data_IF_923258716537
#
_entry.id   IF_923258716537
#
_cell.length_a   1.000
_cell.length_b   1.000
_cell.length_c   1.000
_cell.angle_alpha   90.00
_cell.angle_beta   90.00
_cell.angle_gamma   90.00
#
_symmetry.space_group_name_H-M   'P 1'
#
loop_
_entity.id
_entity.type
_entity.pdbx_description
1 polymer ?
#
# COMPACT_ATOMS: atom_id res chain seq x y z
N UNK A 1 21.99 10.64 -11.76
CA UNK A 1 20.85 10.30 -11.06
C UNK A 1 21.06 10.53 -9.72
N UNK A 2 20.60 11.08 -9.09
CA UNK A 2 20.50 11.48 -7.67
C UNK A 2 19.01 11.01 -7.08
N UNK A 3 19.61 9.77 -6.22
CA UNK A 3 17.99 9.40 -5.30
C UNK A 3 18.63 9.45 -3.75
N UNK A 4 17.70 10.31 -3.16
CA UNK A 4 17.15 10.39 -1.80
C UNK A 4 16.31 9.30 -1.34
N UNK A 5 16.80 8.39 -0.16
CA UNK A 5 15.83 7.57 0.27
C UNK A 5 15.68 8.00 1.46
N UNK A 6 14.44 8.26 1.77
CA UNK A 6 14.36 8.91 3.12
C UNK A 6 13.88 7.44 4.13
N UNK A 7 14.25 7.75 5.56
CA UNK A 7 14.34 6.44 6.46
C UNK A 7 13.10 6.39 6.41
N UNK A 8 12.49 4.66 6.86
CA UNK A 8 11.26 4.67 7.67
C UNK A 8 11.19 5.39 8.96
N UNK A 9 12.02 5.66 9.80
CA UNK A 9 11.51 5.83 10.70
C UNK A 9 11.57 7.32 11.13
N UNK A 10 9.74 7.49 11.57
CA UNK A 10 9.36 9.08 11.45
C UNK A 10 9.90 9.53 12.94
N UNK A 11 10.75 10.44 12.43
CA UNK A 11 11.06 11.49 13.22
C UNK A 11 13.26 11.35 13.27
N UNK A 12 13.69 10.38 12.42
CA UNK A 12 14.87 10.86 12.41
C UNK A 12 15.68 11.05 10.66
N UNK A 13 16.52 12.72 11.18
CA UNK A 13 16.89 12.98 9.52
C UNK A 13 17.59 12.56 8.77
N UNK A 14 17.86 11.12 8.72
CA UNK A 14 19.04 10.24 7.89
C UNK A 14 18.57 9.71 6.66
N UNK A 15 18.36 10.77 5.66
CA UNK A 15 18.23 10.67 4.38
C UNK A 15 19.93 10.20 3.81
N UNK A 16 18.98 8.95 3.30
CA UNK A 16 20.08 7.58 2.50
C UNK A 16 20.43 9.23 1.61
N UNK A 17 21.71 9.26 0.55
CA UNK A 17 21.78 9.47 -0.96
C UNK A 17 22.92 8.80 -1.27
N UNK A 18 22.17 8.62 -2.72
CA UNK A 18 22.85 7.78 -3.74
C UNK A 18 22.89 8.23 -5.06
N UNK A 19 24.01 8.44 -5.96
CA UNK A 19 24.83 8.97 -6.58
C UNK A 19 24.91 8.13 -8.43
N UNK A 20 24.10 7.87 -9.10
CA UNK A 20 24.29 7.43 -10.01
C UNK A 20 24.63 7.84 -11.24
N UNK A 21 25.74 8.52 -10.87
CA UNK A 21 26.71 9.51 -11.79
C UNK A 21 27.68 8.11 -12.70
N UNK A 22 27.63 7.95 -13.90
CA UNK A 22 28.46 6.95 -14.59
C UNK A 22 29.83 7.78 -14.35
N UNK A 23 30.14 8.75 -14.78
CA UNK A 23 31.55 9.57 -14.54
C UNK A 23 31.96 9.46 -12.97
N UNK A 24 31.30 9.79 -11.89
CA UNK A 24 31.20 9.17 -10.76
C UNK A 24 31.89 7.68 -10.67
N UNK A 25 30.99 6.50 -11.34
CA UNK A 25 31.55 5.94 -10.66
C UNK A 25 32.77 4.94 -11.45
N UNK A 26 32.96 5.90 -12.91
CA UNK A 26 34.11 5.38 -13.41
C UNK A 26 35.55 5.66 -12.42
N UNK A 27 35.25 6.41 -11.53
CA UNK A 27 36.66 6.42 -10.53
C UNK A 27 36.49 5.99 -9.73
N UNK A 28 36.26 4.84 -9.05
CA UNK A 28 36.08 3.85 -8.64
C UNK A 28 35.20 4.02 -7.71
N UNK A 29 34.80 3.22 -6.81
CA UNK A 29 34.46 3.30 -5.07
C UNK A 29 34.94 2.62 -4.06
N UNK A 30 34.79 3.31 -2.96
CA UNK A 30 35.62 3.06 -2.20
C UNK A 30 35.09 2.00 -1.07
N UNK A 31 35.31 1.33 -0.31
CA UNK A 31 34.83 0.01 0.58
C UNK A 31 32.83 0.39 1.04
N UNK A 32 33.60 1.31 1.66
CA UNK A 32 32.12 2.32 2.50
C UNK A 32 31.31 2.31 1.35
N UNK A 33 31.27 2.97 0.47
CA UNK A 33 30.49 3.15 -1.02
C UNK A 33 29.87 1.92 -1.31
N UNK A 34 30.74 1.03 -1.41
CA UNK A 34 30.81 -0.37 -1.91
C UNK A 34 29.37 -1.03 -0.94
N UNK A 35 29.88 -0.72 0.30
CA UNK A 35 28.66 -1.42 0.98
C UNK A 35 27.48 -0.90 1.47
N UNK A 36 27.25 0.64 1.14
CA UNK A 36 26.32 1.85 1.06
C UNK A 36 25.59 0.89 -0.32
N UNK A 37 26.15 0.76 -1.30
CA UNK A 37 25.39 0.37 -2.69
C UNK A 37 24.44 -1.04 -2.62
N UNK A 38 25.44 -1.91 -1.70
CA UNK A 38 24.80 -3.48 -1.98
C UNK A 38 24.18 -2.92 -0.48
N UNK A 39 24.25 -2.51 0.20
CA UNK A 39 23.13 -2.18 1.43
C UNK A 39 21.50 -2.02 0.34
N UNK A 40 21.97 -0.76 -0.17
CA UNK A 40 20.74 -0.62 -1.24
C UNK A 40 20.02 -1.33 -2.21
N UNK A 41 20.90 -1.86 -2.72
CA UNK A 41 21.12 -3.36 -4.00
C UNK A 41 19.82 -4.67 -2.85
N UNK A 42 20.40 -4.95 -1.74
CA UNK A 42 19.57 -5.52 -0.84
C UNK A 42 18.46 -5.24 -0.09
N UNK A 43 18.26 -3.88 0.05
CA UNK A 43 16.74 -3.36 0.58
C UNK A 43 15.76 -3.37 -0.40
N UNK A 44 16.29 -2.59 -1.60
CA UNK A 44 15.37 -2.77 -2.46
C UNK A 44 14.83 -4.06 -3.16
N UNK A 45 15.40 -5.42 -2.45
CA UNK A 45 15.15 -6.67 -3.25
C UNK A 45 15.45 -7.63 -4.76
N UNK A 46 16.68 -6.50 -5.34
CA UNK A 46 17.36 -6.95 -6.65
C UNK A 46 18.19 -7.97 -6.44
N UNK A 47 19.16 -7.86 -5.18
CA UNK A 47 19.74 -9.37 -4.57
C UNK A 47 18.68 -10.64 -4.65
N UNK A 48 17.72 -10.50 -4.32
CA UNK A 48 16.62 -11.57 -4.08
C UNK A 48 16.06 -11.81 -5.44
N UNK A 49 15.68 -10.62 -6.32
CA UNK A 49 15.57 -10.83 -8.09
C UNK A 49 16.88 -11.56 -8.61
N UNK A 50 17.94 -11.13 -8.69
CA UNK A 50 18.85 -11.58 -9.63
C UNK A 50 19.35 -13.20 -8.86
N UNK A 51 19.26 -13.66 -8.15
CA UNK A 51 19.74 -14.68 -7.37
C UNK A 51 18.86 -15.64 -7.23
N UNK A 52 17.26 -15.25 -7.33
CA UNK A 52 16.28 -16.41 -6.88
C UNK A 52 15.42 -16.59 -8.44
N UNK A 53 15.03 -15.64 -8.94
CA UNK A 53 13.79 -15.21 -9.93
C UNK A 53 14.03 -15.21 -11.17
N UNK A 54 15.53 -14.60 -11.95
CA UNK A 54 15.77 -14.16 -12.84
C UNK A 54 17.39 -14.83 -13.62
N UNK A 55 17.17 -16.00 -12.90
CA UNK A 55 18.63 -17.28 -12.88
C UNK A 55 18.96 -17.30 -13.59
N UNK A 56 17.89 -17.51 -14.68
CA UNK A 56 18.21 -18.36 -15.82
C UNK A 56 18.55 -16.98 -17.30
N UNK A 57 17.75 -15.58 -17.55
CA UNK A 57 17.76 -15.18 -18.21
C UNK A 57 17.23 -13.53 -17.84
N UNK A 58 18.53 -12.73 -17.32
CA UNK A 58 17.80 -11.15 -17.06
C UNK A 58 17.46 -10.42 -18.49
N UNK A 59 18.28 -10.73 -19.42
CA UNK A 59 17.93 -10.10 -20.65
C UNK A 59 16.21 -10.38 -20.96
N UNK A 60 15.62 -11.96 -20.99
CA UNK A 60 14.23 -11.55 -21.25
C UNK A 60 13.42 -11.02 -20.47
N UNK A 61 13.67 -10.93 -18.90
CA UNK A 61 12.98 -9.73 -18.05
C UNK A 61 12.87 -8.97 -18.30
N UNK A 62 14.59 -8.23 -18.81
CA UNK A 62 14.77 -6.77 -18.97
C UNK A 62 13.82 -6.40 -20.13
N UNK A 63 13.88 -7.88 -21.14
CA UNK A 63 13.26 -7.02 -22.73
C UNK A 63 11.56 -7.08 -22.89
N UNK A 64 10.87 -7.64 -21.31
CA UNK A 64 9.67 -7.41 -21.27
C UNK A 64 8.86 -8.76 -21.25
N UNK A 65 9.12 -9.92 -22.05
CA UNK A 65 8.66 -11.06 -22.43
C UNK A 65 8.46 -12.07 -21.15
N UNK A 66 8.99 -11.83 -20.11
CA UNK A 66 8.40 -12.60 -18.71
C UNK A 66 7.51 -11.76 -18.21
N UNK A 67 7.65 -10.49 -18.20
CA UNK A 67 7.00 -9.54 -17.28
C UNK A 67 5.31 -9.11 -17.73
N UNK A 68 5.31 -9.58 -19.09
CA UNK A 68 3.88 -8.52 -19.88
C UNK A 68 2.55 -9.49 -19.95
N UNK A 69 2.99 -10.62 -19.05
CA UNK A 69 1.59 -11.77 -19.46
C UNK A 69 1.12 -11.65 -17.96
N UNK A 70 1.18 -10.87 -17.07
CA UNK A 70 0.43 -11.05 -15.66
C UNK A 70 0.44 -9.26 -15.97
N UNK A 71 -0.43 -8.33 -15.91
CA UNK A 71 -1.41 -6.83 -16.75
C UNK A 71 -2.21 -7.20 -15.47
N UNK A 72 -3.16 -8.05 -14.69
CA UNK A 72 -3.97 -8.12 -13.65
C UNK A 72 -3.36 -8.16 -12.08
N UNK A 73 -2.06 -8.19 -12.46
CA UNK A 73 -0.78 -8.72 -11.44
C UNK A 73 -0.22 -7.28 -10.84
N UNK A 74 0.06 -6.48 -12.05
CA UNK A 74 0.83 -4.85 -11.84
C UNK A 74 -0.63 -4.39 -11.42
N UNK A 75 -1.94 -3.83 -11.63
CA UNK A 75 -2.72 -3.25 -11.01
C UNK A 75 -3.41 -3.75 -9.37
N UNK A 76 -3.09 -5.06 -9.16
CA UNK A 76 -3.30 -5.48 -7.49
C UNK A 76 -1.48 -4.79 -6.54
N UNK A 77 -0.90 -4.75 -7.53
CA UNK A 77 0.76 -4.62 -6.91
C UNK A 77 0.27 -3.15 -6.35
N UNK A 78 -0.32 -2.59 -7.18
CA UNK A 78 -0.39 -0.53 -7.01
C UNK A 78 -1.70 -0.74 -5.74
N UNK A 79 -2.68 -0.74 -5.44
CA UNK A 79 -3.47 -1.40 -4.42
C UNK A 79 -3.33 -2.00 -3.18
N UNK A 80 -2.40 -3.13 -3.35
CA UNK A 80 -1.69 -3.66 -2.35
C UNK A 80 -0.28 -2.09 -1.46
N UNK A 81 0.66 -1.57 -2.58
CA UNK A 81 1.25 -0.62 -2.15
C UNK A 81 0.75 0.52 -1.32
N UNK A 82 -0.56 0.80 -1.85
CA UNK A 82 -1.41 2.00 -0.80
C UNK A 82 -1.98 1.59 0.68
N UNK A 83 -1.91 0.62 0.20
CA UNK A 83 -2.45 -0.29 1.54
C UNK A 83 -1.42 -0.35 2.65
N UNK A 84 -0.45 -1.14 2.48
CA UNK A 84 0.91 -1.01 2.99
C UNK A 84 1.35 0.33 3.40
N UNK A 85 1.14 1.47 2.49
CA UNK A 85 1.68 2.44 2.68
C UNK A 85 1.02 3.32 4.23
N UNK A 86 -0.53 3.05 4.07
CA UNK A 86 -1.70 3.76 4.96
C UNK A 86 -1.59 2.84 6.44
N UNK A 87 -1.18 1.63 6.15
CA UNK A 87 -1.29 0.71 7.56
C UNK A 87 -0.67 1.51 8.75
N UNK A 88 0.37 1.40 8.44
CA UNK A 88 1.50 2.00 9.94
C UNK A 88 0.65 3.01 9.91
N UNK A 89 0.48 3.99 9.74
CA UNK A 89 0.07 5.13 9.84
C UNK A 89 -1.53 5.44 10.53
N UNK A 90 -2.60 4.50 10.11
CA UNK A 90 -3.59 4.05 11.22
C UNK A 90 -3.30 3.26 12.43
N UNK A 91 -2.03 1.71 12.16
CA UNK A 91 -2.27 1.59 13.43
C UNK A 91 -1.68 2.60 14.10
N UNK A 92 -0.43 3.33 14.09
CA UNK A 92 0.33 4.50 14.95
C UNK A 92 -1.34 5.35 15.61
N UNK A 93 -2.36 6.32 14.97
CA UNK A 93 -3.49 6.14 15.17
C UNK A 93 -4.06 5.75 16.39
N UNK A 94 -4.51 4.52 15.87
CA UNK A 94 -4.86 3.09 16.57
C UNK A 94 -4.52 3.24 18.09
N UNK A 95 -3.39 2.84 17.55
CA UNK A 95 -2.72 3.12 19.24
C UNK A 95 -2.76 3.91 20.21
N UNK A 96 -2.21 5.41 19.66
CA UNK A 96 -2.30 6.66 19.94
C UNK A 96 -3.99 6.84 20.96
N UNK A 97 -4.92 6.74 20.55
CA UNK A 97 -6.38 6.82 20.59
C UNK A 97 -7.02 5.36 21.48
N UNK A 98 -6.47 4.44 21.43
CA UNK A 98 -6.79 3.15 22.16
C UNK A 98 -8.27 2.41 21.62
N UNK A 99 -7.55 2.58 20.37
CA UNK A 99 -8.79 2.03 19.04
C UNK A 99 -8.54 0.32 18.94
N UNK A 100 -9.17 -0.19 18.29
CA UNK A 100 -8.86 -1.53 18.16
C UNK A 100 -9.05 -1.86 16.31
N UNK A 101 -7.83 -2.37 16.18
CA UNK A 101 -7.74 -2.38 14.73
C UNK A 101 -7.98 -3.73 13.94
N UNK A 102 -8.54 -3.92 12.68
CA UNK A 102 -8.81 -5.09 12.34
C UNK A 102 -8.34 -5.10 11.02
N UNK A 103 -7.36 -5.98 10.37
CA UNK A 103 -7.24 -5.73 9.19
C UNK A 103 -7.88 -6.81 8.45
N UNK A 104 -8.08 -6.61 6.92
CA UNK A 104 -8.18 -7.57 6.20
C UNK A 104 -9.37 -8.54 6.29
N UNK A 105 -10.22 -7.81 7.42
CA UNK A 105 -11.50 -8.84 8.06
C UNK A 105 -12.65 -9.04 7.36
N UNK A 106 -13.75 -9.95 7.52
CA UNK A 106 -14.87 -9.81 7.26
C UNK A 106 -15.80 -9.38 8.47
N UNK A 107 -16.27 -8.58 8.04
CA UNK A 107 -17.58 -7.99 9.21
C UNK A 107 -18.22 -8.92 10.20
N UNK A 108 -18.50 -10.00 10.29
CA UNK A 108 -18.56 -11.19 10.88
C UNK A 108 -17.91 -11.06 12.04
N UNK A 109 -16.76 -11.04 12.45
CA UNK A 109 -15.72 -10.45 13.13
C UNK A 109 -16.57 -9.67 14.49
N UNK A 110 -16.88 -9.02 13.82
CA UNK A 110 -17.66 -7.59 15.17
C UNK A 110 -18.26 -8.16 15.87
N UNK A 111 -18.99 -9.77 15.75
CA UNK A 111 -20.47 -10.24 16.37
C UNK A 111 -19.43 -10.80 17.47
N UNK A 112 -17.83 -10.85 17.53
CA UNK A 112 -17.21 -11.07 18.67
C UNK A 112 -16.90 -10.16 19.61
N UNK A 113 -17.07 -9.10 19.42
CA UNK A 113 -17.32 -7.70 20.43
C UNK A 113 -18.25 -7.28 20.42
N UNK A 114 -19.41 -7.98 20.31
CA UNK A 114 -20.69 -7.11 21.03
C UNK A 114 -21.24 -6.43 19.63
N UNK A 115 -20.93 -6.39 18.90
CA UNK A 115 -21.91 -5.38 17.96
C UNK A 115 -22.68 -6.59 16.97
N UNK A 116 -23.83 -5.83 16.63
CA UNK A 116 -24.44 -6.43 15.54
C UNK A 116 -24.88 -5.68 14.00
N UNK A 117 -24.27 -7.37 13.53
CA UNK A 117 -24.17 -7.27 12.17
C UNK A 117 -24.87 -8.40 10.96
N UNK A 118 -25.61 -7.86 10.24
CA UNK A 118 -26.45 -8.07 9.43
C UNK A 118 -26.07 -9.21 8.21
N UNK A 119 -26.64 -10.33 7.50
CA UNK A 119 -25.92 -10.90 6.83
C UNK A 119 -25.54 -10.29 5.98
N UNK A 120 -26.07 -9.40 5.53
CA UNK A 120 -26.18 -8.71 4.11
C UNK A 120 -24.60 -7.96 4.04
N UNK A 121 -23.88 -7.75 5.11
CA UNK A 121 -22.38 -7.63 5.46
C UNK A 121 -21.62 -8.12 5.94
N UNK A 122 -22.10 -9.20 6.75
CA UNK A 122 -21.14 -10.05 7.00
C UNK A 122 -20.03 -10.60 6.97
N UNK A 123 -20.06 -10.96 5.66
CA UNK A 123 -18.86 -11.74 4.60
C UNK A 123 -18.71 -10.98 3.94
N UNK A 124 -19.05 -9.33 3.84
CA UNK A 124 -18.17 -8.79 3.01
C UNK A 124 -17.13 -8.35 3.39
N UNK A 125 -15.77 -8.50 3.00
CA UNK A 125 -13.98 -8.09 3.43
C UNK A 125 -14.34 -6.45 3.25
N UNK A 126 -13.35 -6.04 4.55
CA UNK A 126 -12.83 -4.89 4.58
C UNK A 126 -10.90 -4.61 4.82
N UNK A 127 -10.85 -3.45 4.03
CA UNK A 127 -9.00 -3.47 4.60
C UNK A 127 -8.77 -2.70 5.68
N UNK A 128 -9.62 -1.91 6.71
CA UNK A 128 -9.58 -2.02 8.04
C UNK A 128 -10.95 -1.63 8.36
N UNK A 129 -10.82 -2.26 9.86
CA UNK A 129 -12.04 -1.91 10.44
C UNK A 129 -11.66 -1.69 12.28
N UNK A 130 -11.76 -0.27 12.19
CA UNK A 130 -11.90 0.59 13.47
C UNK A 130 -13.23 0.26 14.32
N UNK A 131 -12.90 -0.14 15.65
CA UNK A 131 -13.89 0.16 16.43
C UNK A 131 -13.48 0.44 18.09
N UNK A 132 -13.85 1.40 18.64
CA UNK A 132 -13.94 1.99 20.38
C UNK A 132 -15.62 1.54 20.89
N UNK A 133 -15.63 1.17 22.00
CA UNK A 133 -16.85 1.15 22.53
C UNK A 133 -18.05 0.39 21.69
N UNK A 134 -19.18 0.87 21.63
CA UNK A 134 -20.14 0.91 20.85
C UNK A 134 -19.91 1.67 19.58
N UNK A 135 -18.99 2.13 19.15
CA UNK A 135 -18.50 2.51 17.73
C UNK A 135 -17.60 1.90 17.00
N UNK A 136 -18.29 1.76 15.67
CA UNK A 136 -17.24 0.72 14.77
C UNK A 136 -17.04 1.98 13.28
N UNK A 137 -16.11 1.70 12.68
CA UNK A 137 -16.10 2.53 11.35
C UNK A 137 -15.18 1.35 10.33
N UNK A 138 -15.78 0.78 9.49
CA UNK A 138 -15.41 0.61 7.81
C UNK A 138 -14.08 1.46 7.42
N UNK A 139 -13.04 1.22 6.86
CA UNK A 139 -12.02 2.33 6.18
C UNK A 139 -12.01 1.41 4.92
N UNK A 140 -11.94 1.39 3.93
CA UNK A 140 -11.33 1.22 2.54
C UNK A 140 -10.51 2.38 2.01
N UNK A 141 -9.24 1.96 1.12
CA UNK A 141 -8.27 2.23 0.84
C UNK A 141 -8.12 2.33 -0.70
N UNK A 142 -7.62 3.14 -1.26
CA UNK A 142 -7.67 2.45 -2.78
C UNK A 142 -6.78 4.17 -3.78
N UNK A 143 -6.21 3.32 -4.39
CA UNK A 143 -5.18 4.20 -5.50
C UNK A 143 -5.26 3.96 -6.77
N UNK A 144 -5.97 5.52 -7.65
CA UNK A 144 -6.28 5.88 -9.10
C UNK A 144 -5.10 5.43 -9.77
N UNK A 145 -4.67 6.68 -9.69
CA UNK A 145 -3.11 6.88 -10.37
C UNK A 145 -2.87 7.30 -11.99
N UNK A 146 -4.31 7.81 -12.06
CA UNK A 146 -4.54 7.95 -13.44
C UNK A 146 -6.48 8.49 -13.36
N UNK A 147 -6.71 8.88 -14.31
CA UNK A 147 -8.24 9.35 -15.01
C UNK A 147 -8.90 8.04 -15.68
N UNK A 148 -9.93 8.17 -15.79
CA UNK A 148 -11.11 6.95 -16.73
C UNK A 148 -12.47 6.66 -15.53
N UNK A 149 -13.15 5.70 -16.05
CA UNK A 149 -15.19 5.32 -15.81
C UNK A 149 -14.62 4.47 -14.60
N UNK A 150 -13.29 3.80 -14.26
CA UNK A 150 -13.50 2.83 -13.04
C UNK A 150 -13.19 3.70 -11.56
N UNK A 151 -12.92 4.66 -11.49
CA UNK A 151 -12.60 5.54 -10.02
C UNK A 151 -14.64 5.78 -10.08
N UNK A 152 -15.41 6.62 -10.97
CA UNK A 152 -16.47 6.50 -10.96
C UNK A 152 -17.40 5.22 -10.42
N UNK A 153 -17.13 3.99 -10.89
CA UNK A 153 -17.55 2.76 -10.87
C UNK A 153 -17.55 2.22 -8.95
N UNK A 154 -16.09 2.69 -9.04
CA UNK A 154 -16.01 2.26 -7.67
C UNK A 154 -16.48 3.54 -6.24
N UNK A 155 -16.49 4.69 -6.95
CA UNK A 155 -17.17 5.91 -5.60
C UNK A 155 -19.10 5.24 -5.87
N UNK A 156 -19.61 4.49 -6.61
CA UNK A 156 -21.11 4.29 -6.63
C UNK A 156 -21.17 3.09 -6.17
N UNK A 157 -20.10 2.38 -6.15
CA UNK A 157 -19.72 0.65 -5.04
C UNK A 157 -19.59 1.21 -3.57
N UNK A 158 -18.84 1.95 -3.13
CA UNK A 158 -18.40 2.62 -1.91
C UNK A 158 -20.34 3.20 -1.25
N UNK A 159 -20.27 4.50 -2.57
CA UNK A 159 -22.11 4.84 -1.91
C UNK A 159 -22.71 3.96 -1.78
N UNK A 160 -23.05 3.09 -2.03
CA UNK A 160 -24.09 1.77 -1.67
C UNK A 160 -23.70 0.83 -0.44
N UNK A 161 -22.04 0.74 -0.48
CA UNK A 161 -21.31 0.27 0.87
C UNK A 161 -21.83 0.83 1.76
N UNK A 162 -21.58 2.41 2.22
CA UNK A 162 -22.01 3.44 3.15
C UNK A 162 -23.41 2.85 3.73
N UNK A 163 -23.77 2.99 2.56
CA UNK A 163 -25.32 3.07 2.86
C UNK A 163 -25.88 1.36 3.46
N UNK A 164 -25.33 0.49 3.12
CA UNK A 164 -25.63 -0.65 3.77
C UNK A 164 -25.28 -0.63 5.00
N UNK A 165 -23.95 -0.27 5.31
CA UNK A 165 -23.14 -0.45 6.65
C UNK A 165 -24.02 0.42 7.45
N UNK A 166 -24.28 1.47 6.94
CA UNK A 166 -24.85 2.62 8.23
C UNK A 166 -26.47 2.05 9.40
N UNK A 167 -27.10 1.00 7.65
CA UNK A 167 -28.22 0.04 8.62
C UNK A 167 -27.96 -0.46 9.65
N UNK A 168 -26.06 -0.65 9.87
CA UNK A 168 -25.68 -1.83 11.36
C UNK A 168 -25.05 -0.64 11.92
N UNK A 169 -25.11 0.66 11.54
CA UNK A 169 -24.49 1.44 12.88
C UNK A 169 -22.99 1.92 12.36
N UNK A 170 -22.48 1.32 11.25
CA UNK A 170 -21.09 1.32 11.12
C UNK A 170 -20.94 2.34 10.02
N UNK A 171 -19.90 3.48 10.74
CA UNK A 171 -19.38 4.54 9.93
C UNK A 171 -18.04 4.08 8.74
N UNK A 172 -18.67 4.78 7.70
CA UNK A 172 -18.00 4.49 6.53
C UNK A 172 -16.81 6.02 6.62
N UNK A 173 -15.67 5.35 6.27
CA UNK A 173 -14.30 6.28 5.57
C UNK A 173 -13.36 5.48 4.34
N UNK A 174 -13.29 6.50 3.39
CA UNK A 174 -12.33 6.34 2.10
C UNK A 174 -11.41 7.32 1.83
N UNK A 175 -10.34 6.29 1.85
CA UNK A 175 -9.30 6.90 1.72
C UNK A 175 -8.60 6.94 0.12
N UNK A 176 -7.68 8.28 -0.27
CA UNK A 176 -7.48 8.14 -1.68
C UNK A 176 -5.80 9.12 -1.65
N UNK A 177 -5.77 9.09 -2.88
CA UNK A 177 -4.15 9.20 -3.45
C UNK A 177 -4.54 11.16 -3.77
N UNK A 178 -5.25 12.07 -3.37
CA UNK A 178 -5.79 12.75 -2.78
C UNK A 178 -5.63 13.80 -3.98
N UNK A 179 -5.20 14.82 -4.25
CA UNK A 179 -5.05 16.10 -5.34
C UNK A 179 -4.44 15.56 -6.56
N UNK A 180 -5.05 15.94 -7.72
CA UNK A 180 -5.17 15.18 -9.14
C UNK A 180 -5.61 13.22 -9.14
N UNK A 181 -5.89 13.25 -7.91
CA UNK A 181 -7.37 12.28 -8.38
C UNK A 181 -8.25 12.21 -9.28
N UNK A 182 -7.89 11.02 -10.05
CA UNK A 182 -9.03 11.37 -11.60
C UNK A 182 -8.38 12.33 -12.17
N UNK A 183 -7.37 12.66 -12.28
CA UNK A 183 -7.15 13.80 -13.45
C UNK A 183 -7.82 15.08 -13.57
N UNK A 184 -8.59 15.80 -12.60
CA UNK A 184 -9.25 16.92 -12.33
C UNK A 184 -8.07 17.81 -11.54
N UNK A 185 -8.06 18.78 -13.25
CA UNK A 185 -7.17 19.82 -12.68
C UNK A 185 -8.00 20.61 -11.80
#
# INVERSE_FOLDING_TARGET
MRLIVVNTDIGKEDNLEYIFSIKHLEKGLNDKQIEEYLFFFEKMGLKHLFLNLIEKNVVDYVIGVLVGIDTNGRKNRGGIAFELACQPIIEEICQKYGIKLLIQKQFKVLKKYGFNVSEDIANRKADFILFKDNKCMNMEVNYFGGSGSKPEEIIDSYINREKDLKKDGILFAFITDGKHCWGNR
#
